data_IF_331325466109
#
_entry.id   IF_331325466109
#
_cell.length_a   1.000
_cell.length_b   1.000
_cell.length_c   1.000
_cell.angle_alpha   90.00
_cell.angle_beta   90.00
_cell.angle_gamma   90.00
#
_symmetry.space_group_name_H-M   'P 1'
#
loop_
_entity.id
_entity.type
_entity.pdbx_description
1 polymer ?
#
# COMPACT_ATOMS: atom_id res chain seq x y z
N UNK A 1 36.67 -11.88 29.87
CA UNK A 1 36.61 -11.58 28.12
C UNK A 1 35.34 -11.95 27.85
N UNK A 2 34.35 -11.05 28.23
CA UNK A 2 32.75 -11.19 27.40
C UNK A 2 32.69 -10.56 25.96
N UNK A 3 32.91 -12.14 24.93
CA UNK A 3 32.34 -11.57 23.87
C UNK A 3 30.66 -11.50 24.11
N UNK A 4 30.62 -10.44 23.27
CA UNK A 4 29.41 -9.92 22.98
C UNK A 4 28.67 -11.10 22.28
N UNK A 5 27.58 -11.69 22.62
CA UNK A 5 26.63 -12.98 22.09
C UNK A 5 25.92 -11.34 21.11
N UNK A 6 26.13 -11.65 20.06
CA UNK A 6 25.36 -10.87 18.66
C UNK A 6 23.80 -11.65 19.12
N UNK A 7 23.00 -11.19 19.08
CA UNK A 7 21.43 -11.26 19.12
C UNK A 7 20.96 -11.96 17.87
N UNK A 8 20.70 -12.43 17.56
CA UNK A 8 20.05 -12.91 15.95
C UNK A 8 19.25 -11.70 15.54
N UNK A 9 19.79 -10.99 14.81
CA UNK A 9 19.40 -9.75 13.66
C UNK A 9 17.60 -10.55 13.83
N UNK A 10 16.93 -9.41 14.24
CA UNK A 10 15.48 -10.23 14.35
C UNK A 10 14.88 -10.35 12.94
N UNK A 11 14.55 -11.58 12.71
CA UNK A 11 14.02 -12.14 11.31
C UNK A 11 12.30 -11.34 11.43
N UNK A 12 12.35 -10.28 11.15
CA UNK A 12 11.21 -9.67 11.22
C UNK A 12 10.43 -9.80 9.76
N UNK A 13 9.20 -9.90 9.36
CA UNK A 13 8.42 -10.16 8.44
C UNK A 13 8.50 -8.91 7.47
N UNK A 14 9.00 -8.71 6.42
CA UNK A 14 8.71 -7.57 5.77
C UNK A 14 7.15 -7.18 5.10
N UNK A 15 6.62 -5.87 5.60
CA UNK A 15 5.51 -5.71 4.82
C UNK A 15 5.73 -4.35 3.75
N UNK A 16 5.63 -4.42 2.84
CA UNK A 16 5.69 -3.31 1.51
C UNK A 16 4.00 -2.81 1.53
N UNK A 17 3.81 -1.70 1.78
CA UNK A 17 2.62 -1.19 1.97
C UNK A 17 2.43 0.29 0.64
N UNK A 18 1.87 -0.05 -0.33
CA UNK A 18 1.89 1.15 -1.21
C UNK A 18 0.85 1.76 -1.19
N UNK A 19 1.07 3.11 -0.66
CA UNK A 19 -0.36 3.97 -0.41
C UNK A 19 0.08 5.83 -1.12
N UNK A 20 -0.72 5.72 -0.90
CA UNK A 20 -1.31 7.36 -1.85
C UNK A 20 -0.96 8.35 -1.29
N UNK A 21 -0.94 8.72 -0.04
CA UNK A 21 -0.35 9.73 0.60
C UNK A 21 0.08 9.03 1.93
N UNK A 22 0.91 9.66 2.78
CA UNK A 22 1.48 9.16 3.84
C UNK A 22 2.29 10.21 4.76
N UNK A 23 2.80 10.07 5.88
CA UNK A 23 3.34 11.66 6.59
C UNK A 23 4.52 12.03 5.43
N UNK A 24 4.97 13.19 5.34
CA UNK A 24 5.03 14.50 6.55
C UNK A 24 3.39 14.43 5.85
N UNK A 25 2.43 14.34 4.89
CA UNK A 25 1.41 14.56 4.42
C UNK A 25 0.15 14.97 5.58
N UNK A 26 -0.70 15.61 5.15
CA UNK A 26 -1.80 15.56 6.14
C UNK A 26 -3.07 15.81 5.48
N UNK A 27 -3.35 16.59 4.23
CA UNK A 27 -4.34 16.81 3.88
C UNK A 27 -5.24 15.73 2.87
N UNK A 28 -4.95 14.57 3.11
CA UNK A 28 -5.83 13.67 2.62
C UNK A 28 -6.73 12.90 4.23
N UNK A 29 -6.24 13.39 5.38
CA UNK A 29 -6.88 13.32 6.62
C UNK A 29 -6.69 11.61 6.97
N UNK A 30 -7.97 11.21 7.91
CA UNK A 30 -8.08 10.05 8.16
C UNK A 30 -6.92 8.93 7.69
N UNK A 31 -7.07 8.85 6.78
CA UNK A 31 -6.56 7.43 6.23
C UNK A 31 -4.91 7.73 6.21
N UNK A 32 -4.37 8.62 6.45
CA UNK A 32 -2.73 8.97 6.92
C UNK A 32 -2.16 8.37 7.93
N UNK A 33 -3.34 9.04 8.95
CA UNK A 33 -3.16 8.52 10.63
C UNK A 33 -3.26 7.35 11.20
N UNK A 34 -4.49 6.77 10.05
CA UNK A 34 -4.78 5.04 10.74
C UNK A 34 -3.29 4.14 10.15
N UNK A 35 -3.03 4.59 8.84
CA UNK A 35 -1.82 4.19 8.74
C UNK A 35 -0.75 4.18 9.13
N UNK A 36 -0.23 5.47 9.60
CA UNK A 36 0.94 5.68 10.84
C UNK A 36 0.88 5.21 11.94
N UNK A 37 -0.53 4.86 12.75
CA UNK A 37 -0.82 4.47 13.48
C UNK A 37 -0.43 2.81 13.56
N UNK A 38 -0.76 2.11 12.41
CA UNK A 38 -0.48 0.98 12.42
C UNK A 38 0.28 0.27 12.19
N UNK A 39 1.45 1.01 11.59
CA UNK A 39 3.62 1.40 11.45
C UNK A 39 3.98 1.29 12.78
N UNK A 40 3.06 2.25 13.35
CA UNK A 40 3.98 2.66 14.84
C UNK A 40 3.38 1.75 15.76
N UNK A 41 2.11 1.36 15.94
CA UNK A 41 1.92 -0.28 16.92
C UNK A 41 2.48 -1.65 16.36
N UNK A 42 2.40 -1.46 15.03
CA UNK A 42 3.22 -3.10 14.97
C UNK A 42 4.50 -3.15 14.59
N UNK A 43 5.12 -1.94 14.23
CA UNK A 43 6.49 -1.24 13.93
C UNK A 43 7.57 -1.99 15.08
N UNK A 44 7.76 -2.93 16.05
CA UNK A 44 8.46 -3.87 16.75
C UNK A 44 8.54 -5.27 16.55
N UNK A 45 6.97 -5.81 16.03
CA UNK A 45 7.34 -7.38 15.61
C UNK A 45 7.26 -7.13 14.35
N UNK A 46 6.60 -6.18 13.26
CA UNK A 46 7.05 -6.03 11.50
C UNK A 46 8.29 -5.41 11.31
N UNK A 47 8.76 -5.22 10.08
CA UNK A 47 9.56 -4.64 9.19
C UNK A 47 8.96 -3.51 8.17
N UNK A 48 8.06 -2.57 8.05
CA UNK A 48 7.58 -2.07 7.43
C UNK A 48 8.46 -0.89 5.66
N UNK A 49 8.02 -1.37 4.65
CA UNK A 49 8.38 -0.44 3.80
C UNK A 49 7.26 0.51 2.98
N UNK A 50 7.14 0.95 3.42
CA UNK A 50 6.17 2.17 2.68
C UNK A 50 6.36 3.00 1.13
N UNK A 51 5.99 2.88 0.31
CA UNK A 51 5.75 3.40 -1.03
C UNK A 51 4.86 4.46 -1.60
N UNK A 52 5.18 5.72 -1.16
CA UNK A 52 4.07 7.23 -1.31
C UNK A 52 4.10 8.13 -2.59
N UNK A 53 3.20 8.76 -2.82
CA UNK A 53 4.01 10.02 -3.51
C UNK A 53 4.69 10.82 -2.97
N UNK A 54 5.36 11.19 -3.44
CA UNK A 54 6.44 12.65 -2.92
C UNK A 54 5.70 13.84 -2.74
N UNK A 55 4.35 14.22 -2.63
CA UNK A 55 3.25 15.56 -2.53
C UNK A 55 2.28 14.87 -1.63
N UNK A 56 2.04 16.22 -0.84
CA UNK A 56 0.13 15.96 -0.68
C UNK A 56 -0.44 15.63 -1.69
N UNK A 57 -2.24 15.45 -0.72
CA UNK A 57 -3.54 15.63 -1.75
C UNK A 57 -3.83 16.97 -2.29
N UNK A 58 -3.66 16.82 -3.55
CA UNK A 58 -3.64 17.76 -4.19
C UNK A 58 -2.63 18.84 -4.64
N UNK A 59 -1.85 18.58 -3.81
CA UNK A 59 -0.51 19.29 -4.25
C UNK A 59 0.23 19.35 -5.60
N UNK A 60 1.17 19.88 -6.07
CA UNK A 60 1.78 20.02 -6.96
C UNK A 60 3.21 20.04 -7.30
N UNK A 61 3.59 20.32 -5.39
CA UNK A 61 4.92 20.38 -5.06
C UNK A 61 4.86 19.25 -4.30
N UNK A 62 6.75 19.04 -4.22
CA UNK A 62 6.89 17.64 -3.41
C UNK A 62 6.81 18.20 -1.78
N UNK A 63 7.17 17.12 -1.16
CA UNK A 63 7.25 17.63 0.65
C UNK A 63 8.95 18.56 0.54
N UNK A 64 8.77 19.05 1.21
CA UNK A 64 10.27 19.27 1.54
C UNK A 64 11.19 18.72 2.57
N UNK A 65 12.54 18.61 2.35
CA UNK A 65 13.20 18.24 2.74
C UNK A 65 12.92 16.67 2.91
N UNK A 66 12.22 15.29 1.80
CA UNK A 66 12.32 14.27 1.72
C UNK A 66 12.95 14.17 0.67
N UNK A 67 13.51 13.02 1.09
CA UNK A 67 14.79 12.01 -0.10
C UNK A 67 13.52 11.53 -1.04
N UNK A 68 13.79 11.94 -2.67
CA UNK A 68 12.65 11.55 -3.69
C UNK A 68 13.42 10.33 -3.92
N UNK A 69 12.77 8.98 -4.96
CA UNK A 69 13.07 7.91 -5.64
C UNK A 69 13.95 7.09 -4.90
N UNK A 70 14.18 7.19 -3.37
CA UNK A 70 15.06 6.94 -2.89
C UNK A 70 14.67 6.42 -1.24
N UNK A 71 14.92 5.01 -0.64
CA UNK A 71 14.72 4.80 1.09
C UNK A 71 15.56 5.46 2.03
N UNK A 72 13.91 5.89 2.94
CA UNK A 72 14.53 7.06 4.10
C UNK A 72 13.70 6.70 5.19
N UNK A 73 14.34 6.84 6.46
CA UNK A 73 13.69 6.26 7.84
C UNK A 73 12.55 7.57 7.88
N UNK A 74 11.19 7.30 8.39
CA UNK A 74 10.61 8.16 9.39
C UNK A 74 9.59 7.48 10.30
N UNK A 75 10.00 7.57 11.56
CA UNK A 75 9.69 6.72 12.44
C UNK A 75 10.15 5.12 12.58
N UNK A 76 9.32 4.17 12.68
CA UNK A 76 9.18 2.88 12.51
C UNK A 76 9.26 2.16 10.87
N UNK A 77 9.09 2.86 9.93
CA UNK A 77 8.66 2.64 8.83
C UNK A 77 10.40 3.41 7.76
N UNK A 78 10.38 2.45 6.36
CA UNK A 78 11.47 3.04 5.66
C UNK A 78 10.27 3.41 4.58
N UNK A 79 10.67 4.73 3.96
CA UNK A 79 9.80 5.34 3.20
C UNK A 79 10.29 5.71 1.65
N UNK A 80 9.85 5.24 1.11
CA UNK A 80 10.20 5.48 -0.38
C UNK A 80 9.20 6.66 -0.89
N UNK A 81 9.57 8.05 -1.14
CA UNK A 81 8.76 9.01 -1.87
C UNK A 81 8.96 9.12 -2.97
N UNK A 82 8.06 8.73 -3.75
CA UNK A 82 7.77 8.25 -4.99
C UNK A 82 7.19 9.33 -6.14
N UNK A 83 8.34 10.14 -7.25
CA UNK A 83 7.76 10.96 -8.08
C UNK A 83 7.35 11.11 -8.87
N UNK A 84 6.64 11.55 -9.59
CA UNK A 84 5.09 11.47 -10.65
C UNK A 84 5.69 10.18 -11.65
N UNK A 85 6.92 10.85 -12.06
CA UNK A 85 7.60 9.36 -12.84
C UNK A 85 7.65 7.81 -12.36
N UNK A 86 8.22 8.32 -11.10
CA UNK A 86 8.42 6.97 -10.62
C UNK A 86 6.70 5.66 -10.37
N UNK A 87 5.37 6.33 -10.36
CA UNK A 87 4.10 6.20 -10.41
C UNK A 87 4.05 5.16 -12.68
N UNK A 88 4.54 5.93 -12.74
CA UNK A 88 4.91 5.19 -14.19
C UNK A 88 4.92 3.67 -14.23
N UNK A 89 3.96 2.57 -15.10
CA UNK A 89 4.01 1.38 -14.58
C UNK A 89 5.24 0.44 -14.19
N UNK A 90 6.17 0.63 -15.49
CA UNK A 90 7.33 -0.08 -15.96
C UNK A 90 8.36 0.79 -14.37
N UNK A 91 8.37 1.96 -14.08
CA UNK A 91 9.43 1.88 -12.85
C UNK A 91 8.84 1.12 -11.76
N UNK A 92 6.85 1.87 -11.22
CA UNK A 92 7.11 1.10 -10.20
C UNK A 92 6.83 -0.69 -10.05
N UNK A 93 7.05 -0.95 -11.57
CA UNK A 93 7.39 -2.91 -11.44
C UNK A 93 8.23 -3.05 -11.16
N UNK A 94 9.45 -1.87 -11.68
CA UNK A 94 10.95 -2.24 -10.55
C UNK A 94 11.41 -2.03 -9.96
N UNK A 95 10.26 -1.02 -8.64
CA UNK A 95 10.44 -1.03 -7.88
C UNK A 95 9.76 -2.23 -6.77
N UNK A 96 8.50 -2.62 -7.37
CA UNK A 96 8.54 -3.81 -6.80
C UNK A 96 8.39 -4.92 -6.52
N UNK A 97 9.84 -5.15 -7.70
CA UNK A 97 10.39 -6.13 -7.93
C UNK A 97 11.71 -6.16 -7.36
N UNK A 98 12.43 -4.93 -6.86
CA UNK A 98 13.92 -4.87 -6.60
C UNK A 98 13.45 -4.93 -5.31
N UNK A 99 12.44 -4.52 -4.79
CA UNK A 99 12.15 -4.47 -3.18
C UNK A 99 11.73 -5.76 -2.67
N UNK A 100 12.57 -6.16 -1.29
CA UNK A 100 12.35 -7.30 -0.85
C UNK A 100 11.31 -6.99 0.31
N UNK A 101 10.28 -8.17 0.48
CA UNK A 101 8.90 -7.88 1.13
C UNK A 101 8.62 -9.11 1.23
N UNK A 102 7.91 -9.53 2.59
CA UNK A 102 7.21 -11.25 2.37
C UNK A 102 5.72 -10.87 2.48
N UNK A 103 4.99 -9.86 2.62
CA UNK A 103 3.78 -9.47 2.49
C UNK A 103 3.12 -7.99 1.78
N UNK A 104 2.18 -8.02 0.86
CA UNK A 104 1.97 -6.64 0.05
C UNK A 104 0.96 -6.01 0.82
N UNK A 105 0.81 -4.70 1.29
CA UNK A 105 -0.57 -4.66 2.17
C UNK A 105 -1.14 -3.51 1.63
N UNK A 106 -1.84 -3.33 0.70
CA UNK A 106 -2.84 -2.71 -0.41
C UNK A 106 -4.03 -1.78 0.69
N UNK A 107 -3.97 -0.40 1.01
CA UNK A 107 -5.09 0.36 1.73
C UNK A 107 -6.34 0.60 0.94
N UNK A 108 -6.28 0.24 -0.38
CA UNK A 108 -7.32 0.70 -0.88
C UNK A 108 -7.86 -0.47 -2.21
N UNK A 109 -8.80 -0.65 -2.88
CA UNK A 109 -9.50 -1.28 -3.98
C UNK A 109 -9.56 -0.77 -5.11
N UNK A 110 -9.75 0.23 -5.20
CA UNK A 110 -10.06 1.35 -6.14
C UNK A 110 -9.17 2.31 -6.62
N UNK A 111 -7.64 2.39 -6.46
CA UNK A 111 -6.16 3.14 -6.21
C UNK A 111 -5.85 2.45 -7.40
N UNK A 112 -5.58 3.34 -8.59
CA UNK A 112 -4.63 3.03 -9.29
C UNK A 112 -3.36 2.63 -9.59
N UNK A 113 -2.88 3.43 -8.99
CA UNK A 113 -1.33 3.50 -8.50
C UNK A 113 -0.55 2.43 -7.50
N UNK A 114 -1.62 2.33 -6.28
CA UNK A 114 -0.91 1.73 -5.35
C UNK A 114 -1.94 0.66 -4.92
N UNK A 115 -2.75 0.25 -5.48
CA UNK A 115 -3.85 -1.26 -5.85
C UNK A 115 -3.70 -1.94 -6.83
N UNK A 116 -4.54 -1.27 -7.99
CA UNK A 116 -4.52 -2.01 -9.38
C UNK A 116 -3.46 -2.28 -10.24
N UNK A 117 -2.32 -0.98 -10.26
CA UNK A 117 -1.04 -1.86 -11.03
C UNK A 117 -0.34 -2.54 -10.07
N UNK A 118 -0.43 -2.59 -8.64
CA UNK A 118 0.35 -3.49 -7.92
C UNK A 118 -0.24 -4.85 -8.02
N UNK A 119 -1.15 -5.25 -8.28
CA UNK A 119 -2.17 -6.39 -8.26
C UNK A 119 -2.48 -7.01 -9.74
N UNK A 120 -2.17 -6.10 -10.78
CA UNK A 120 -2.55 -6.12 -12.53
C UNK A 120 -0.82 -6.82 -12.35
N UNK A 121 0.24 -6.07 -11.94
CA UNK A 121 1.57 -6.65 -12.36
C UNK A 121 1.96 -7.88 -11.29
N UNK A 122 1.16 -8.21 -10.11
CA UNK A 122 1.02 -10.09 -10.08
C UNK A 122 0.66 -10.59 -10.61
N UNK A 123 -0.36 -10.14 -11.30
CA UNK A 123 -1.24 -11.25 -11.55
C UNK A 123 -1.02 -11.96 -13.36
N UNK A 124 0.15 -10.72 -13.95
CA UNK A 124 0.90 -10.87 -15.11
C UNK A 124 2.06 -11.78 -14.52
N UNK A 125 2.52 -11.88 -13.66
CA UNK A 125 4.09 -11.94 -13.13
C UNK A 125 4.91 -11.55 -12.87
N UNK A 126 4.53 -9.92 -13.03
CA UNK A 126 5.97 -9.30 -13.71
C UNK A 126 6.82 -8.51 -12.22
N UNK A 127 6.08 -9.10 -10.66
CA UNK A 127 6.88 -8.92 -9.98
C UNK A 127 6.68 -10.10 -9.19
N UNK A 128 7.40 -10.43 -7.43
CA UNK A 128 7.22 -11.71 -7.09
C UNK A 128 6.00 -11.85 -6.27
N UNK A 129 5.68 -13.23 -6.40
CA UNK A 129 4.25 -13.91 -6.40
C UNK A 129 3.94 -13.85 -4.48
N UNK A 130 4.24 -12.86 -3.91
CA UNK A 130 4.09 -12.83 -1.91
C UNK A 130 2.06 -12.59 -1.67
N UNK A 131 2.37 -13.14 -0.83
CA UNK A 131 0.66 -13.07 0.01
C UNK A 131 0.41 -11.31 -0.45
N UNK A 132 -0.93 -11.28 -0.51
CA UNK A 132 -1.22 -9.98 -0.89
C UNK A 132 -3.04 -9.48 0.59
N UNK A 133 -2.48 -8.68 0.82
CA UNK A 133 -4.02 -8.22 2.06
C UNK A 133 -4.92 -6.65 1.48
N UNK A 134 -5.86 -6.83 1.35
CA UNK A 134 -6.14 -5.38 0.73
C UNK A 134 -7.63 -5.49 1.83
N UNK A 135 -6.94 -4.14 2.29
CA UNK A 135 -7.74 -3.19 3.30
C UNK A 135 -8.99 -2.55 1.67
N UNK A 136 -10.41 -2.19 1.78
CA UNK A 136 -10.85 -1.32 1.40
C UNK A 136 -11.03 -0.53 2.27
N UNK A 137 -11.54 -0.48 3.69
CA UNK A 137 -11.69 0.91 4.41
C UNK A 137 -13.39 1.92 4.11
N UNK A 138 -14.05 0.59 3.64
CA UNK A 138 -15.72 1.13 3.56
C UNK A 138 -15.80 1.70 1.88
N UNK A 139 -14.42 1.38 1.23
CA UNK A 139 -15.18 1.60 -0.16
C UNK A 139 -15.84 0.97 -1.27
N UNK A 140 -16.40 -0.10 -0.27
CA UNK A 140 -17.65 -1.30 -0.83
C UNK A 140 -19.10 -0.22 -0.56
N UNK A 141 -19.31 0.67 0.36
CA UNK A 141 -20.48 0.81 1.09
C UNK A 141 -21.39 2.14 -0.28
N UNK A 142 -22.40 1.59 -0.02
CA UNK A 142 -23.51 2.38 -0.75
C UNK A 142 -23.38 4.02 -1.43
N UNK A 143 -22.43 4.92 -0.03
CA UNK A 143 -22.59 5.95 -0.51
C UNK A 143 -20.88 6.09 -1.16
N UNK A 144 -20.10 4.85 -1.30
CA UNK A 144 -18.58 5.37 -1.47
C UNK A 144 -18.80 4.80 -3.58
N UNK A 145 -19.80 3.58 -3.52
CA UNK A 145 -19.83 3.42 -4.46
C UNK A 145 -20.76 4.07 -5.69
N UNK A 146 -21.36 4.89 -4.99
CA UNK A 146 -21.96 6.39 -5.61
C UNK A 146 -21.44 6.78 -6.25
N UNK A 147 -20.29 7.47 -5.36
CA UNK A 147 -19.22 8.37 -6.07
C UNK A 147 -18.57 8.13 -7.16
N UNK A 148 -18.41 8.52 -8.63
CA UNK A 148 -17.82 7.54 -10.08
C UNK A 148 -18.38 6.74 -9.97
N UNK A 149 -20.06 6.35 -9.54
CA UNK A 149 -20.27 4.91 -9.52
C UNK A 149 -20.03 4.15 -11.05
N UNK A 150 -20.12 4.63 -12.45
CA UNK A 150 -19.85 4.15 -13.56
C UNK A 150 -18.49 3.40 -13.67
N UNK A 151 -17.45 4.54 -13.24
CA UNK A 151 -16.45 3.82 -13.22
C UNK A 151 -15.84 2.94 -12.65
N UNK A 152 -16.46 3.23 -11.41
CA UNK A 152 -16.21 1.67 -10.25
C UNK A 152 -16.89 0.85 -10.56
N UNK A 153 -17.89 0.88 -11.41
CA UNK A 153 -18.99 -0.71 -11.81
C UNK A 153 -17.87 -1.34 -12.92
N UNK A 154 -17.37 -0.27 -13.92
CA UNK A 154 -16.65 -0.86 -15.21
C UNK A 154 -15.11 -1.55 -14.38
N UNK A 155 -15.13 -1.06 -13.49
CA UNK A 155 -13.36 -1.53 -12.54
C UNK A 155 -14.12 -2.61 -12.32
N UNK A 156 -15.24 -2.60 -11.51
CA UNK A 156 -15.44 -4.03 -10.60
C UNK A 156 -15.16 -5.05 -11.64
N UNK A 157 -16.48 -5.00 -12.93
CA UNK A 157 -16.65 -6.04 -13.69
C UNK A 157 -15.24 -6.83 -14.73
N UNK A 158 -14.35 -5.52 -14.64
CA UNK A 158 -13.12 -5.91 -15.49
C UNK A 158 -12.35 -6.55 -14.34
N UNK A 159 -12.20 -5.87 -13.18
CA UNK A 159 -11.31 -6.64 -12.08
C UNK A 159 -11.72 -8.15 -12.26
N UNK A 160 -12.50 -8.44 -11.71
CA UNK A 160 -13.77 -10.03 -11.97
C UNK A 160 -13.33 -10.82 -12.95
N UNK A 161 -13.25 -10.44 -14.18
CA UNK A 161 -12.86 -10.77 -14.96
C UNK A 161 -11.69 -11.33 -15.51
N UNK A 162 -11.02 -10.86 -15.28
CA UNK A 162 -9.08 -10.65 -15.29
C UNK A 162 -8.65 -11.88 -13.78
N UNK A 163 -9.84 -12.10 -13.54
CA UNK A 163 -9.30 -11.95 -11.79
C UNK A 163 -8.39 -11.72 -10.80
N UNK A 164 -8.26 -10.65 -10.98
CA UNK A 164 -7.30 -9.69 -10.56
C UNK A 164 -7.02 -9.83 -8.85
N UNK A 165 -8.03 -9.91 -7.77
CA UNK A 165 -7.83 -10.35 -6.61
C UNK A 165 -8.10 -11.98 -6.50
N UNK A 166 -7.68 -12.89 -7.20
CA UNK A 166 -7.25 -14.15 -6.85
C UNK A 166 -6.73 -14.21 -5.79
N UNK A 167 -6.82 -15.08 -4.75
CA UNK A 167 -5.76 -15.26 -3.58
C UNK A 167 -5.34 -14.04 -3.12
N UNK A 168 -5.71 -13.40 -2.55
CA UNK A 168 -5.99 -11.63 -2.27
C UNK A 168 -6.63 -12.17 -0.75
N UNK A 169 -6.11 -12.15 0.65
CA UNK A 169 -6.35 -11.47 1.60
C UNK A 169 -7.43 -10.35 1.69
N UNK A 170 -9.03 -10.59 2.55
CA UNK A 170 -9.03 -9.16 2.51
C UNK A 170 -9.71 -9.00 4.11
N UNK A 171 -9.33 -8.22 4.40
CA UNK A 171 -9.60 -7.19 5.41
C UNK A 171 -10.59 -6.60 5.64
N UNK A 172 -11.52 -6.47 6.38
CA UNK A 172 -12.56 -5.62 7.26
C UNK A 172 -12.43 -5.24 8.99
N UNK A 173 -13.20 -4.03 9.05
CA UNK A 173 -12.98 -3.40 9.79
C UNK A 173 -14.57 -3.65 10.81
N UNK A 174 -15.11 -4.52 10.59
CA UNK A 174 -16.83 -4.82 10.84
C UNK A 174 -17.37 -5.60 9.70
N UNK A 175 -18.26 -6.07 10.77
CA UNK A 175 -18.99 -7.42 10.11
C UNK A 175 -20.13 -6.22 8.94
N UNK A 176 -19.96 -5.23 9.06
CA UNK A 176 -20.91 -4.41 7.51
C UNK A 176 -20.08 -4.40 6.74
N UNK A 177 -18.81 -4.23 6.67
CA UNK A 177 -18.04 -3.93 5.87
C UNK A 177 -17.38 -5.25 5.38
N UNK A 178 -17.65 -6.56 5.88
CA UNK A 178 -17.31 -8.42 5.49
C UNK A 178 -18.56 -7.81 4.74
N UNK A 179 -20.31 -7.84 4.62
CA UNK A 179 -21.05 -7.93 4.18
C UNK A 179 -21.09 -7.05 2.71
N UNK A 180 -20.22 -6.00 3.00
CA UNK A 180 -20.16 -5.25 1.50
C UNK A 180 -19.23 -5.44 0.86
N UNK A 181 -18.01 -6.08 1.24
CA UNK A 181 -17.13 -6.61 0.36
C UNK A 181 -17.55 -8.12 -0.09
N UNK A 182 -18.81 -9.04 0.60
CA UNK A 182 -18.73 -9.94 -0.09
C UNK A 182 -19.77 -10.34 -1.41
N UNK A 183 -20.49 -8.71 -1.49
CA UNK A 183 -21.70 -8.62 -2.42
C UNK A 183 -21.26 -8.53 -4.08
#
# INVERSE_FOLDING_TARGET
>A
MDVPTQQPENDRATVLMPINHYLPGYKAGGPIRKLASLVEGLGGEYTFKVVTKDRDFKDRTAYPGVAIDTWSHVGKAEIGYLSPDSLSFWRLRRLLRDTDYDLMYLNSFFEPHFAIKPLLLRRLGLIPPRPVIVAPNGEFSVGALKLKGLKKRLYMLIARLLRLYRGVLWQAASEYEVADIRR
#
